data_IF_167498191125
#
_entry.id   IF_167498191125
#
_cell.length_a   1.000
_cell.length_b   1.000
_cell.length_c   1.000
_cell.angle_alpha   90.00
_cell.angle_beta   90.00
_cell.angle_gamma   90.00
#
_symmetry.space_group_name_H-M   'P 1'
#
loop_
_entity.id
_entity.type
_entity.pdbx_description
1 polymer ?
#
# COMPACT_ATOMS: atom_id res chain seq x y z
N UNK A 1 -12.80 -20.32 7.83
CA UNK A 1 -13.73 -18.57 7.57
C UNK A 1 -12.91 -17.72 8.27
N UNK A 2 -12.08 -17.57 9.83
CA UNK A 2 -11.79 -16.38 10.13
C UNK A 2 -10.57 -16.13 9.41
N UNK A 3 -9.83 -16.77 9.47
CA UNK A 3 -8.59 -16.69 8.14
C UNK A 3 -8.63 -15.59 6.66
N UNK A 4 -10.14 -16.40 6.52
CA UNK A 4 -10.64 -15.12 5.27
C UNK A 4 -10.58 -14.33 4.98
N UNK A 5 -11.45 -13.98 5.72
CA UNK A 5 -12.22 -12.67 6.69
C UNK A 5 -10.89 -11.46 7.00
N UNK A 6 -9.58 -12.27 7.58
CA UNK A 6 -8.85 -11.48 8.05
C UNK A 6 -7.65 -11.08 7.18
N UNK A 7 -7.30 -11.98 6.37
CA UNK A 7 -6.78 -11.83 4.87
C UNK A 7 -7.74 -10.81 3.82
N UNK A 8 -8.99 -10.65 3.65
CA UNK A 8 -10.03 -9.56 2.54
C UNK A 8 -9.26 -8.09 3.48
N UNK A 9 -9.61 -8.17 4.88
CA UNK A 9 -10.01 -6.97 5.34
C UNK A 9 -8.15 -6.28 5.55
N UNK A 10 -6.93 -7.67 5.35
CA UNK A 10 -5.70 -6.87 5.09
C UNK A 10 -5.42 -6.45 3.72
N UNK A 11 -5.97 -7.20 2.90
CA UNK A 11 -6.23 -6.43 1.40
C UNK A 11 -6.67 -5.05 1.48
N UNK A 12 -7.73 -5.17 1.67
CA UNK A 12 -8.73 -3.99 1.97
C UNK A 12 -8.10 -3.02 2.92
N UNK A 13 -7.01 -2.93 3.98
CA UNK A 13 -6.58 -2.07 4.36
C UNK A 13 -5.23 -1.68 3.60
N UNK A 14 -4.48 -2.22 2.68
CA UNK A 14 -3.30 -2.50 1.58
C UNK A 14 -3.99 -1.59 0.66
N UNK A 15 -4.78 -1.79 0.09
CA UNK A 15 -5.63 -0.96 -1.22
C UNK A 15 -5.98 1.25 -0.54
N UNK A 16 -6.35 0.86 0.47
CA UNK A 16 -6.13 2.51 1.63
C UNK A 16 -4.77 2.68 1.34
N UNK A 17 -4.17 2.05 1.87
CA UNK A 17 -2.92 2.54 2.38
C UNK A 17 -1.86 3.07 1.30
N UNK A 18 -2.04 2.34 0.12
CA UNK A 18 -1.80 2.49 -1.19
C UNK A 18 -1.79 3.69 -1.83
N UNK A 19 -3.78 3.73 -2.12
CA UNK A 19 -4.41 4.90 -2.03
C UNK A 19 -3.86 6.13 -1.82
N UNK A 20 -4.03 6.18 -0.18
CA UNK A 20 -4.19 7.37 0.17
C UNK A 20 -2.27 7.92 0.28
N UNK A 21 -1.54 7.01 0.04
CA UNK A 21 0.06 7.62 -0.20
C UNK A 21 0.35 8.35 -1.61
N UNK A 22 -0.11 7.63 -2.74
CA UNK A 22 -0.45 8.28 -4.24
C UNK A 22 -1.24 9.62 -3.91
N UNK A 23 -2.12 9.18 -2.94
CA UNK A 23 -3.34 10.91 -3.41
C UNK A 23 -2.32 12.06 -1.79
N UNK A 24 -1.34 11.41 -1.39
CA UNK A 24 -0.73 12.47 -0.35
C UNK A 24 0.65 12.70 -1.27
N UNK A 25 0.96 12.25 -1.87
CA UNK A 25 2.30 12.56 -2.89
C UNK A 25 1.62 13.32 -3.77
N UNK A 26 0.56 13.16 -4.71
CA UNK A 26 0.25 14.17 -5.22
C UNK A 26 -0.55 15.61 -4.97
N UNK A 27 -0.84 15.12 -3.92
CA UNK A 27 -1.10 16.67 -3.06
C UNK A 27 0.60 17.23 -2.71
N UNK A 28 1.36 16.97 -1.98
CA UNK A 28 2.72 17.02 -1.41
C UNK A 28 3.54 17.73 -2.79
N UNK A 29 3.15 17.03 -4.01
CA UNK A 29 3.34 17.42 -4.87
C UNK A 29 3.34 19.33 -5.41
N UNK A 30 2.48 19.82 -5.40
CA UNK A 30 2.18 20.66 -5.57
C UNK A 30 3.05 22.04 -4.39
N UNK A 31 3.35 21.83 -3.14
CA UNK A 31 4.22 22.68 -2.43
C UNK A 31 6.04 22.11 -2.95
N UNK A 32 5.81 20.87 -2.98
CA UNK A 32 6.95 21.19 -3.88
C UNK A 32 7.46 22.24 -5.45
N UNK A 33 6.55 22.09 -6.06
CA UNK A 33 6.79 22.56 -7.49
C UNK A 33 6.71 24.23 -7.66
N UNK A 34 5.93 24.92 -6.27
CA UNK A 34 5.75 25.96 -6.06
C UNK A 34 7.27 27.00 -5.95
N UNK A 35 7.35 28.52 -6.55
CA UNK A 35 8.26 29.08 -6.79
C UNK A 35 9.41 29.34 -6.33
N UNK A 36 8.28 29.49 -4.90
CA UNK A 36 9.87 29.46 -3.55
C UNK A 36 9.15 28.07 -2.24
N UNK A 37 8.43 27.03 -2.71
CA UNK A 37 8.62 25.91 -2.46
C UNK A 37 9.84 25.30 -1.78
N UNK A 38 9.34 23.82 -1.57
CA UNK A 38 10.61 22.84 -0.15
C UNK A 38 11.60 22.78 -1.46
N UNK A 39 11.61 22.64 -2.30
CA UNK A 39 12.75 22.24 -3.49
C UNK A 39 12.52 20.53 -3.59
N UNK A 40 12.68 20.06 -4.72
CA UNK A 40 12.50 18.82 -5.48
C UNK A 40 14.10 18.27 -5.80
N UNK A 41 14.03 16.93 -5.44
CA UNK A 41 15.61 16.34 -6.21
C UNK A 41 15.27 15.99 -7.43
N UNK A 42 16.08 16.82 -8.50
CA UNK A 42 16.16 16.65 -10.00
C UNK A 42 16.04 15.12 -10.31
N UNK A 43 16.90 14.30 -10.15
CA UNK A 43 16.84 12.53 -9.99
C UNK A 43 15.39 11.84 -9.96
N UNK A 44 14.83 12.52 -9.43
CA UNK A 44 13.35 11.64 -8.81
C UNK A 44 12.30 12.63 -9.28
N UNK A 45 12.39 13.48 -10.07
CA UNK A 45 10.93 14.48 -10.07
C UNK A 45 10.41 15.12 -8.76
N UNK A 46 9.29 15.71 -9.47
CA UNK A 46 8.57 16.61 -8.60
C UNK A 46 7.53 15.65 -7.79
N UNK A 47 7.02 14.91 -8.16
CA UNK A 47 6.07 13.69 -7.96
C UNK A 47 7.23 12.19 -7.53
N UNK A 48 8.26 12.04 -7.78
CA UNK A 48 9.14 10.85 -6.99
C UNK A 48 10.03 11.98 -5.88
N UNK A 49 10.03 12.91 -5.44
CA UNK A 49 10.39 13.44 -4.65
C UNK A 49 9.27 13.19 -3.71
N UNK A 50 8.24 13.75 -3.63
CA UNK A 50 7.06 13.46 -3.03
C UNK A 50 6.44 12.25 -2.45
N UNK A 51 6.21 10.90 -3.58
CA UNK A 51 6.00 9.61 -2.95
C UNK A 51 7.80 9.45 -2.08
N UNK A 52 8.63 9.65 -2.22
CA UNK A 52 10.12 9.51 -1.42
C UNK A 52 9.93 10.36 0.20
N UNK A 53 9.79 11.41 0.16
CA UNK A 53 9.05 12.00 1.07
C UNK A 53 8.05 12.25 2.51
N UNK A 54 6.86 11.97 1.55
CA UNK A 54 5.30 11.33 2.42
C UNK A 54 5.20 9.83 1.80
N UNK A 55 5.13 9.47 1.10
CA UNK A 55 5.08 7.98 0.67
C UNK A 55 5.40 6.61 0.83
N UNK A 56 6.46 6.85 1.05
CA UNK A 56 7.63 5.84 1.07
C UNK A 56 7.03 4.68 2.81
N UNK A 57 6.80 5.42 3.57
CA UNK A 57 6.75 4.92 4.71
C UNK A 57 4.62 4.02 4.92
N UNK A 58 3.86 4.56 3.78
CA UNK A 58 2.82 3.89 3.72
C UNK A 58 2.84 2.77 2.47
N UNK A 59 3.59 3.15 1.78
CA UNK A 59 3.66 2.46 0.74
C UNK A 59 4.09 1.24 0.78
N UNK A 60 5.27 1.32 1.84
CA UNK A 60 6.22 -0.35 2.81
C UNK A 60 4.92 -0.52 3.44
N UNK A 61 3.86 -0.07 4.19
CA UNK A 61 3.09 -0.37 4.89
C UNK A 61 2.10 -1.60 4.16
N UNK A 62 1.72 -1.13 2.85
CA UNK A 62 0.63 -0.96 2.15
C UNK A 62 1.25 -2.76 1.40
N UNK A 63 2.26 -2.98 1.16
CA UNK A 63 3.07 -4.43 0.70
C UNK A 63 3.27 -5.21 1.65
N UNK A 64 3.19 -4.72 2.72
CA UNK A 64 3.54 -5.83 4.16
C UNK A 64 2.48 -6.14 4.26
N UNK A 65 1.26 -5.49 3.85
CA UNK A 65 0.12 -5.87 4.65
C UNK A 65 -0.63 -6.36 3.43
N UNK A 66 -0.34 -6.21 2.61
CA UNK A 66 -0.85 -6.80 0.89
C UNK A 66 -0.33 -8.29 1.03
N UNK A 67 0.67 -8.46 1.48
CA UNK A 67 1.49 -9.87 1.85
C UNK A 67 1.25 -10.80 2.35
N UNK A 68 0.45 -10.71 3.58
CA UNK A 68 0.36 -10.96 4.63
C UNK A 68 -1.19 -11.42 4.12
N UNK A 69 -1.52 -10.79 4.03
CA UNK A 69 -3.29 -10.60 3.35
C UNK A 69 -3.69 -11.95 2.52
N UNK A 70 -3.10 -11.64 1.15
CA UNK A 70 -3.04 -13.06 0.13
C UNK A 70 -2.48 -13.92 0.93
N UNK A 71 -1.41 -14.18 1.85
CA UNK A 71 -0.99 -15.47 2.38
C UNK A 71 -1.74 -15.61 3.28
N UNK A 72 -2.30 -15.27 4.05
CA UNK A 72 -3.68 -15.83 4.73
C UNK A 72 -4.79 -16.27 4.00
N UNK A 73 -5.05 -15.71 3.15
CA UNK A 73 -6.44 -15.78 1.91
C UNK A 73 -5.65 -17.47 1.83
N UNK A 74 -4.53 -17.28 0.46
CA UNK A 74 -3.96 -18.79 0.21
C UNK A 74 -4.22 -19.83 1.07
N UNK A 75 -3.84 -19.96 2.69
CA UNK A 75 -3.70 -20.96 3.72
C UNK A 75 -4.71 -20.89 3.63
N UNK A 76 -6.14 -20.23 3.84
CA UNK A 76 -7.28 -20.46 3.94
C UNK A 76 -8.04 -20.97 3.10
N UNK A 77 -8.00 -20.32 1.55
CA UNK A 77 -8.36 -21.74 0.53
C UNK A 77 -7.83 -23.12 0.56
N UNK A 78 -6.67 -23.30 0.69
CA UNK A 78 -6.14 -24.47 0.64
C UNK A 78 -6.62 -25.86 1.53
N UNK A 79 -6.19 -24.92 2.87
CA UNK A 79 -7.36 -25.87 4.14
C UNK A 79 -8.68 -26.20 3.85
N UNK A 80 -9.75 -25.14 3.37
CA UNK A 80 -10.73 -25.58 3.16
C UNK A 80 -10.92 -26.91 2.23
N UNK A 81 -9.89 -26.42 0.62
CA UNK A 81 -10.22 -27.89 -0.10
C UNK A 81 -9.90 -28.80 0.41
N UNK A 82 -8.84 -29.01 1.29
CA UNK A 82 -8.38 -30.53 1.70
C UNK A 82 -9.82 -31.01 2.91
N UNK A 83 -10.13 -30.18 3.51
CA UNK A 83 -11.64 -30.54 4.50
C UNK A 83 -12.58 -31.14 4.03
N UNK A 84 -12.60 -30.52 2.15
CA UNK A 84 -13.95 -30.77 1.65
C UNK A 84 -13.72 -32.54 0.60
N UNK A 85 -12.67 -32.89 0.81
CA UNK A 85 -12.09 -34.02 0.46
C UNK A 85 -12.27 -35.68 1.10
N UNK A 86 -12.14 -35.12 2.85
CA UNK A 86 -12.99 -36.62 3.48
C UNK A 86 -14.85 -36.75 3.64
#
# INVERSE_FOLDING_TARGET
MKHLLIGLTCLLVSAILYGSALITAAIYSRMLGETDGLGWDSRYGIYGTAIRDVGAFPLVLAILTAITGITLIVVSIRKNIQVGKD
#
